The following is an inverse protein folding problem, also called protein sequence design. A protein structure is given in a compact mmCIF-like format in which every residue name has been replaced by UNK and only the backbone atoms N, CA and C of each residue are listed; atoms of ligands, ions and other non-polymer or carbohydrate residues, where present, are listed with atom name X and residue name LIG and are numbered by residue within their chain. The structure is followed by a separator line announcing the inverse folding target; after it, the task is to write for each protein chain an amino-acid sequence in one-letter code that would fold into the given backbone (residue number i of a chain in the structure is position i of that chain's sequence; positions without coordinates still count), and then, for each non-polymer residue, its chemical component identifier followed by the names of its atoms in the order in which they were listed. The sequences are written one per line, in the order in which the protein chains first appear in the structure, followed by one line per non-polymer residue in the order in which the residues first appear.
data_IF_463310549472
#
_entry.id   IF_463310549472
#
_cell.length_a   1.000
_cell.length_b   1.000
_cell.length_c   1.000
_cell.angle_alpha   90.00
_cell.angle_beta   90.00
_cell.angle_gamma   90.00
#
_symmetry.space_group_name_H-M   'P 1'
#
loop_
_entity.id
_entity.type
_entity.pdbx_description
1 polymer ?
#
# COMPACT_ATOMS: atom_id res chain seq x y z
N UNK A 1 -0.50 -23.34 10.27
CA UNK A 1 -0.19 -22.99 8.49
C UNK A 1 1.51 -22.12 9.40
N UNK A 2 2.45 -21.94 8.57
CA UNK A 2 3.83 -21.08 8.95
C UNK A 2 3.65 -20.16 8.05
N UNK A 3 2.97 -19.82 7.08
CA UNK A 3 3.02 -18.94 6.19
C UNK A 3 1.75 -17.99 6.52
N UNK A 4 1.84 -16.48 6.25
CA UNK A 4 1.02 -15.75 6.60
C UNK A 4 -0.11 -16.38 5.42
N UNK A 5 -1.49 -15.67 6.07
CA UNK A 5 -2.84 -16.34 5.14
C UNK A 5 -2.87 -15.20 3.90
N UNK A 6 -2.05 -13.35 4.35
CA UNK A 6 -2.70 -12.73 3.41
C UNK A 6 -1.41 -11.84 3.49
N UNK A 7 -0.26 -12.30 2.62
CA UNK A 7 0.97 -11.84 2.35
C UNK A 7 0.43 -10.17 1.82
N UNK A 8 1.21 -9.07 2.30
CA UNK A 8 0.93 -8.07 1.63
C UNK A 8 -1.04 -7.33 1.24
N UNK A 9 -1.91 -8.57 2.04
CA UNK A 9 -3.18 -8.11 1.88
C UNK A 9 -3.70 -8.79 0.86
N UNK A 10 -2.44 -9.29 0.35
CA UNK A 10 -3.01 -11.07 -0.87
C UNK A 10 -3.20 -12.45 -0.31
N UNK A 11 -4.15 -12.89 -0.71
CA UNK A 11 -4.79 -13.85 -0.15
C UNK A 11 -3.53 -15.16 -0.62
N UNK A 12 -3.66 -15.97 0.11
CA UNK A 12 -2.09 -16.71 -0.40
C UNK A 12 -2.64 -17.71 -1.45
N UNK A 13 -3.62 -18.08 -1.67
CA UNK A 13 -4.12 -18.71 -2.64
C UNK A 13 -3.70 -17.59 -3.88
N UNK A 14 -4.18 -16.53 -4.24
CA UNK A 14 -3.67 -16.45 -5.30
C UNK A 14 -2.47 -15.55 -5.13
N UNK A 15 -1.02 -15.62 -4.19
CA UNK A 15 0.25 -15.73 -4.47
C UNK A 15 0.79 -16.65 -5.22
N UNK A 16 1.74 -16.82 -6.63
CA UNK A 16 2.21 -17.79 -7.23
C UNK A 16 3.16 -18.61 -6.51
N UNK A 17 3.02 -18.85 -5.36
CA UNK A 17 3.95 -19.66 -4.74
C UNK A 17 4.78 -20.92 -5.11
N UNK A 18 3.84 -21.63 -6.04
CA UNK A 18 3.86 -22.79 -6.28
C UNK A 18 4.24 -22.93 -7.93
N UNK A 19 4.17 -21.50 -8.22
CA UNK A 19 5.59 -21.32 -9.68
C UNK A 19 6.70 -21.08 -9.22
N UNK A 20 6.90 -20.03 -8.57
CA UNK A 20 8.49 -19.95 -7.58
C UNK A 20 9.41 -21.05 -7.81
N UNK A 21 10.11 -21.15 -8.24
CA UNK A 21 11.30 -22.21 -8.20
C UNK A 21 12.23 -22.24 -6.96
N UNK A 22 12.19 -20.88 -6.32
CA UNK A 22 12.89 -20.95 -4.79
C UNK A 22 12.47 -21.00 -3.89
N UNK A 23 11.00 -21.20 -3.94
CA UNK A 23 9.83 -21.23 -2.93
C UNK A 23 10.20 -22.72 -2.57
N UNK A 24 9.73 -23.53 -3.95
CA UNK A 24 9.48 -25.50 -3.90
C UNK A 24 10.67 -25.74 -3.33
N UNK A 25 12.48 -25.05 -3.96
CA UNK A 25 13.46 -25.39 -3.35
C UNK A 25 13.56 -25.19 -1.77
N UNK A 26 13.03 -24.36 -1.03
CA UNK A 26 12.96 -23.91 0.50
C UNK A 26 11.86 -25.10 0.89
N UNK A 27 10.66 -25.01 0.54
CA UNK A 27 9.83 -25.93 1.12
C UNK A 27 10.31 -27.64 1.08
N UNK A 28 11.09 -27.97 0.26
CA UNK A 28 11.55 -29.40 -0.23
C UNK A 28 12.90 -29.25 0.66
N UNK A 29 13.85 -28.22 1.28
CA UNK A 29 14.65 -28.12 2.45
C UNK A 29 14.22 -28.15 3.61
N UNK A 30 13.02 -27.21 3.77
CA UNK A 30 12.19 -27.30 5.07
C UNK A 30 11.72 -29.05 5.39
N UNK A 31 10.77 -30.22 4.60
CA UNK A 31 10.57 -30.51 4.50
C UNK A 31 11.71 -31.71 4.78
N UNK A 32 12.97 -31.92 4.77
CA UNK A 32 14.56 -32.65 4.70
C UNK A 32 14.47 -32.09 6.10
N UNK A 33 14.80 -30.99 6.67
CA UNK A 33 15.33 -30.57 8.11
C UNK A 33 14.14 -30.93 9.11
N UNK A 34 12.82 -31.17 8.70
CA UNK A 34 11.57 -31.22 9.38
C UNK A 34 11.64 -33.12 9.99
N UNK A 35 12.43 -34.32 8.97
CA UNK A 35 12.60 -35.32 8.85
C UNK A 35 13.87 -35.99 9.50
N UNK A 36 14.32 -34.90 9.92
CA UNK A 36 16.08 -35.10 10.43
C UNK A 36 15.36 -34.73 12.68
N UNK A 37 15.64 -35.39 13.21
CA UNK A 37 15.10 -36.18 14.58
C UNK A 37 16.10 -34.84 15.34
N UNK A 38 17.72 -35.20 14.96
CA UNK A 38 18.79 -34.39 15.26
C UNK A 38 18.93 -32.84 14.84
N UNK A 39 18.08 -32.36 13.94
CA UNK A 39 18.25 -30.49 13.43
C UNK A 39 17.11 -30.19 14.36
N UNK A 40 17.73 -28.93 15.46
CA UNK A 40 17.02 -28.47 16.18
C UNK A 40 16.19 -27.32 15.74
N UNK A 41 15.02 -27.00 16.51
CA UNK A 41 14.09 -25.91 15.96
C UNK A 41 14.11 -24.98 15.15
N UNK A 42 15.54 -23.65 15.64
CA UNK A 42 16.18 -22.39 15.17
C UNK A 42 16.07 -22.90 13.48
N UNK A 43 16.99 -23.80 12.75
CA UNK A 43 16.81 -23.85 11.58
C UNK A 43 15.58 -24.32 11.10
N UNK A 44 14.74 -24.86 11.64
CA UNK A 44 13.34 -24.97 11.12
C UNK A 44 12.58 -23.59 11.38
N UNK A 45 12.62 -23.03 12.33
CA UNK A 45 12.27 -21.72 12.09
C UNK A 45 12.79 -20.53 11.39
N UNK A 46 14.06 -20.51 11.04
CA UNK A 46 15.01 -19.59 9.83
C UNK A 46 13.86 -19.94 8.82
N UNK A 47 13.70 -21.04 8.37
CA UNK A 47 13.48 -21.35 6.87
C UNK A 47 12.16 -21.64 6.87
N UNK A 48 11.16 -21.25 7.62
CA UNK A 48 9.87 -20.76 8.00
C UNK A 48 9.86 -18.71 7.57
N UNK A 49 10.75 -18.80 8.07
CA UNK A 49 10.70 -17.05 7.47
C UNK A 49 10.97 -16.67 6.79
N UNK A 50 12.02 -17.47 6.27
CA UNK A 50 12.50 -17.13 4.56
C UNK A 50 11.12 -17.73 3.71
N UNK A 51 10.97 -18.67 4.16
CA UNK A 51 9.19 -19.12 3.10
C UNK A 51 8.37 -17.93 3.42
N UNK A 52 8.07 -17.46 3.94
CA UNK A 52 7.53 -16.10 4.76
C UNK A 52 7.59 -15.17 4.01
N UNK A 53 8.70 -14.65 3.86
CA UNK A 53 9.49 -13.40 3.70
C UNK A 53 9.52 -13.64 1.93
N UNK A 54 9.96 -14.40 1.19
CA UNK A 54 9.68 -15.01 -0.36
C UNK A 54 7.81 -15.25 -0.48
N UNK A 55 6.79 -15.71 0.20
CA UNK A 55 5.54 -15.35 0.24
C UNK A 55 4.91 -14.00 0.17
N UNK A 56 5.88 -12.87 0.87
CA UNK A 56 5.79 -11.48 0.90
C UNK A 56 6.10 -10.59 -0.39
N UNK A 57 7.91 -11.04 -0.88
CA UNK A 57 7.99 -10.63 -2.08
C UNK A 57 7.64 -10.83 -3.25
N UNK A 58 6.44 -12.22 -3.37
CA UNK A 58 5.98 -12.83 -4.45
C UNK A 58 4.60 -11.63 -4.65
N UNK A 59 3.86 -11.94 -3.30
CA UNK A 59 2.81 -10.81 -3.09
C UNK A 59 3.01 -9.47 -3.19
N UNK A 60 4.18 -8.82 -3.54
CA UNK A 60 4.20 -7.33 -3.96
C UNK A 60 4.59 -7.25 -5.26
N UNK A 61 4.84 -8.75 -5.75
CA UNK A 61 4.81 -8.57 -7.24
C UNK A 61 2.83 -8.41 -8.01
N UNK A 62 2.15 -8.99 -7.11
CA UNK A 62 0.76 -9.26 -7.54
C UNK A 62 -0.05 -8.02 -7.20
N UNK A 63 0.37 -7.14 -6.23
CA UNK A 63 0.10 -6.14 -5.69
C UNK A 63 0.57 -4.75 -7.11
N UNK A 64 1.72 -5.11 -7.30
CA UNK A 64 1.64 -4.00 -8.40
C UNK A 64 1.48 -4.14 -9.92
N UNK A 65 0.96 -5.54 -9.86
CA UNK A 65 -0.23 -5.79 -11.25
C UNK A 65 -1.24 -5.52 -10.79
N UNK A 66 -1.71 -5.62 -9.91
CA UNK A 66 -3.36 -5.48 -9.38
C UNK A 66 -3.65 -3.40 -9.76
N UNK A 67 -2.50 -2.68 -9.54
CA UNK A 67 -2.69 -1.69 -9.54
C UNK A 67 -2.35 -1.05 -11.16
N UNK A 68 -1.69 -1.70 -12.18
CA UNK A 68 -1.09 -1.26 -12.88
C UNK A 68 -2.15 -0.90 -13.92
N UNK A 69 -4.05 -0.89 -13.94
CA UNK A 69 -5.10 -0.63 -15.03
C UNK A 69 -5.36 1.14 -13.70
N UNK A 70 -4.39 1.18 -12.92
CA UNK A 70 -4.77 2.64 -11.92
C UNK A 70 -3.80 3.80 -12.82
N UNK A 71 -4.61 4.88 -12.24
CA UNK A 71 -3.93 6.34 -13.14
C UNK A 71 -2.57 6.04 -12.04
N UNK A 72 -1.62 7.12 -12.43
CA UNK A 72 -0.37 7.24 -11.81
C UNK A 72 -0.39 8.19 -10.52
N UNK A 73 -1.45 8.96 -10.56
CA UNK A 73 -1.37 9.58 -9.40
C UNK A 73 -3.15 10.05 -9.20
N UNK A 74 -3.17 10.17 -8.10
CA UNK A 74 -4.96 10.92 -7.70
C UNK A 74 -4.48 12.01 -6.46
N UNK A 75 -5.16 13.21 -6.74
CA UNK A 75 -4.80 14.61 -5.73
C UNK A 75 -3.13 14.78 -6.27
N UNK A 76 -2.49 14.36 -7.03
CA UNK A 76 -1.01 14.65 -7.28
C UNK A 76 -0.13 14.06 -6.07
N UNK A 77 -0.94 12.73 -5.39
CA UNK A 77 -0.06 11.95 -4.83
C UNK A 77 -0.12 10.58 -5.53
N UNK A 78 1.05 9.92 -5.65
CA UNK A 78 1.56 8.83 -6.63
C UNK A 78 0.62 7.68 -5.59
N UNK A 79 0.38 6.70 -6.93
CA UNK A 79 -0.64 5.55 -6.83
C UNK A 79 0.26 4.88 -5.61
N UNK A 80 1.56 4.82 -5.69
CA UNK A 80 2.67 3.70 -4.66
C UNK A 80 2.39 4.35 -3.32
N UNK A 81 2.13 5.51 -3.35
CA UNK A 81 2.36 6.33 -1.85
C UNK A 81 1.44 6.42 -1.16
N UNK A 82 -0.46 5.46 -1.75
CA UNK A 82 -1.45 5.88 -1.07
C UNK A 82 -1.81 4.78 -0.64
N UNK A 83 -0.63 3.33 -0.42
CA UNK A 83 -1.09 2.20 -0.29
C UNK A 83 -2.35 1.35 0.08
N UNK A 84 -2.74 1.54 -1.39
CA UNK A 84 -3.92 0.86 -1.47
C UNK A 84 -4.44 -0.24 -1.13
N UNK A 85 -3.46 -1.01 -0.66
CA UNK A 85 -4.10 -2.79 -0.37
C UNK A 85 -3.94 -2.38 1.17
N UNK A 86 -3.60 -1.61 1.78
CA UNK A 86 -4.45 -1.48 2.93
C UNK A 86 -5.89 -1.30 3.39
N UNK A 87 -6.46 -0.52 2.62
CA UNK A 87 -7.66 -0.34 2.65
C UNK A 87 -8.64 -1.91 2.03
N UNK A 88 -9.90 -2.40 2.69
CA UNK A 88 -10.73 -3.19 2.81
C UNK A 88 -11.22 -3.37 1.03
N UNK A 89 -11.56 -2.44 1.13
CA UNK A 89 -12.71 -2.05 0.29
C UNK A 89 -11.98 -2.59 -1.19
N UNK A 90 -10.56 -1.92 -1.20
CA UNK A 90 -9.37 -2.07 -2.46
C UNK A 90 -9.41 -3.08 -3.07
N UNK A 91 -8.97 -3.85 -1.96
CA UNK A 91 -8.42 -5.38 -1.63
C UNK A 91 -9.14 -6.27 -2.47
N UNK A 92 -10.64 -5.84 -1.93
CA UNK A 92 -11.95 -6.81 -2.21
C UNK A 92 -11.81 -6.57 -4.23
N UNK A 93 -12.05 -4.79 -4.64
CA UNK A 93 -12.09 -4.87 -5.65
C UNK A 93 -10.89 -5.80 -6.53
N UNK A 94 -9.51 -5.68 -6.25
CA UNK A 94 -8.72 -6.67 -6.92
C UNK A 94 -9.06 -8.30 -6.33
N UNK A 95 -9.43 -8.22 -5.73
CA UNK A 95 -9.31 -9.79 -5.74
C UNK A 95 -10.56 -10.20 -6.73
N UNK A 96 -11.41 -9.56 -6.56
CA UNK A 96 -12.77 -9.64 -7.69
C UNK A 96 -12.32 -9.27 -9.12
N UNK A 97 -11.10 -8.80 -9.68
CA UNK A 97 -10.59 -8.25 -10.61
C UNK A 97 -9.92 -9.69 -10.92
N UNK A 98 -8.48 -10.11 -10.57
CA UNK A 98 -8.46 -11.44 -10.41
C UNK A 98 -8.52 -12.68 -10.86
N UNK A 99 -10.06 -12.76 -10.47
CA UNK A 99 -11.01 -14.28 -9.82
C UNK A 99 -11.84 -13.92 -11.47
N UNK A 100 -12.14 -12.63 -12.06
CA UNK A 100 -12.32 -12.45 -13.11
C UNK A 100 -11.63 -12.38 -14.00
N UNK A 101 -10.57 -12.42 -14.15
CA UNK A 101 -8.93 -12.64 -15.29
C UNK A 101 -9.04 -14.20 -15.60
N UNK A 102 -8.95 -14.74 -14.25
CA UNK A 102 -8.94 -16.40 -14.00
C UNK A 102 -9.92 -17.00 -14.69
N UNK A 103 -10.92 -16.80 -14.46
CA UNK A 103 -12.53 -17.34 -15.39
C UNK A 103 -13.03 -16.63 -16.69
N UNK A 104 -11.67 -15.88 -17.14
CA UNK A 104 -11.99 -15.84 -18.67
C UNK A 104 -13.48 -15.09 -19.03
N UNK A 105 -14.22 -14.34 -17.74
CA UNK A 105 -15.01 -13.50 -18.02
C UNK A 105 -15.09 -12.24 -19.01
N UNK A 106 -16.04 -11.59 -19.60
CA UNK A 106 -16.23 -10.65 -20.39
C UNK A 106 -15.46 -9.05 -19.95
N UNK A 107 -14.48 -8.51 -20.84
CA UNK A 107 -13.75 -7.51 -20.91
C UNK A 107 -14.67 -6.59 -20.44
N UNK A 108 -16.06 -6.15 -20.46
CA UNK A 108 -16.90 -5.34 -20.19
C UNK A 108 -16.52 -5.56 -18.38
N UNK A 109 -16.65 -6.37 -17.55
CA UNK A 109 -16.96 -6.72 -16.61
C UNK A 109 -15.80 -6.62 -15.94
N UNK A 110 -14.41 -6.62 -16.33
CA UNK A 110 -13.02 -6.77 -16.06
C UNK A 110 -13.12 -5.22 -15.73
N UNK A 111 -13.61 -4.67 -17.17
CA UNK A 111 -13.50 -3.06 -17.16
C UNK A 111 -14.17 -1.96 -15.72
N UNK A 112 -15.61 -2.43 -15.71
CA UNK A 112 -16.57 -2.28 -14.34
C UNK A 112 -15.76 -2.23 -13.18
N UNK A 113 -15.00 -3.43 -12.33
CA UNK A 113 -14.00 -3.53 -11.53
C UNK A 113 -13.44 -2.67 -11.59
N UNK A 114 -12.07 -2.52 -12.64
CA UNK A 114 -11.34 -1.42 -12.64
C UNK A 114 -11.95 0.21 -12.52
N UNK A 115 -12.58 0.54 -13.00
CA UNK A 115 -13.47 1.53 -12.53
C UNK A 115 -13.44 1.82 -11.08
N UNK A 116 -14.46 0.89 -10.82
CA UNK A 116 -14.68 0.94 -9.06
C UNK A 116 -13.44 0.89 -8.26
N UNK A 117 -12.48 0.22 -8.79
CA UNK A 117 -11.08 0.16 -8.34
C UNK A 117 -10.25 1.77 -8.03
N UNK A 118 -10.32 2.52 -10.05
CA UNK A 118 -9.89 4.00 -9.77
C UNK A 118 -10.89 5.09 -8.75
N UNK A 119 -12.43 4.64 -8.67
CA UNK A 119 -12.78 5.71 -7.42
C UNK A 119 -12.81 5.43 -6.38
N UNK A 120 -12.63 4.23 -5.79
CA UNK A 120 -11.75 3.65 -4.14
C UNK A 120 -10.63 4.31 -4.27
N UNK A 121 -9.78 4.26 -5.28
CA UNK A 121 -8.37 4.77 -5.16
C UNK A 121 -8.55 5.93 -5.05
N UNK A 122 -9.27 7.36 -5.74
CA UNK A 122 -9.37 8.62 -5.62
C UNK A 122 -10.18 8.74 -4.06
N UNK A 123 -11.36 7.96 -3.76
CA UNK A 123 -11.58 8.21 -2.25
C UNK A 123 -10.38 8.18 -1.19
N UNK A 124 -9.39 7.29 -1.55
CA UNK A 124 -8.41 6.89 -0.27
C UNK A 124 -7.36 8.23 -0.37
N UNK A 125 -7.31 8.33 -1.61
CA UNK A 125 -6.51 10.03 -2.18
C UNK A 125 -7.20 11.15 -1.30
N UNK A 126 -8.34 11.13 -1.36
CA UNK A 126 -9.14 12.43 -0.44
C UNK A 126 -9.26 12.59 0.71
N UNK A 127 -9.24 10.86 1.21
CA UNK A 127 -9.03 10.42 2.88
C UNK A 127 -7.33 10.98 3.45
N UNK A 128 -6.59 10.81 2.39
CA UNK A 128 -4.62 11.09 3.00
C UNK A 128 -4.83 12.77 3.06
N UNK A 129 -5.29 13.02 1.58
CA UNK A 129 -5.65 14.49 2.05
C UNK A 129 -6.11 15.58 2.60
N UNK A 130 -7.37 14.67 3.31
CA UNK A 130 -8.14 15.02 4.47
C UNK A 130 -7.71 14.86 5.99
N UNK A 131 -6.94 13.73 6.15
CA UNK A 131 -6.28 13.46 7.60
C UNK A 131 -4.99 14.06 7.38
N UNK A 132 -4.35 14.73 5.88
CA UNK A 132 -3.07 15.14 5.91
C UNK A 132 -3.28 16.50 6.51
N UNK A 133 -4.41 17.33 5.96
CA UNK A 133 -4.68 18.31 6.58
C UNK A 133 -5.19 18.78 8.14
N UNK A 134 -5.82 17.98 8.94
CA UNK A 134 -6.36 18.01 9.83
C UNK A 134 -5.79 18.81 10.80
N UNK A 135 -4.57 19.31 10.39
CA UNK A 135 -3.40 20.32 11.16
C UNK A 135 -4.22 21.66 11.20
N UNK A 136 -4.35 22.51 10.04
CA UNK A 136 -4.87 23.73 9.66
C UNK A 136 -6.26 23.87 10.69
N UNK A 137 -6.36 25.46 10.48
CA UNK A 137 -7.31 25.95 11.24
C UNK A 137 -8.41 25.64 9.70
N UNK A 138 -9.53 24.78 10.21
CA UNK A 138 -10.96 24.92 9.85
C UNK A 138 -11.46 26.61 9.16
N UNK A 139 -11.32 27.18 9.55
CA UNK A 139 -11.68 28.61 9.41
C UNK A 139 -10.60 29.97 9.08
N UNK A 140 -9.94 29.89 8.67
CA UNK A 140 -8.62 30.43 8.71
C UNK A 140 -8.91 32.04 8.20
N UNK A 141 -8.67 33.04 9.27
CA UNK A 141 -9.61 34.82 8.71
C UNK A 141 -11.21 34.47 8.54
N UNK A 142 -11.54 33.46 8.89
CA UNK A 142 -13.33 33.33 9.17
C UNK A 142 -13.86 32.29 7.92
N UNK A 143 -13.25 32.31 6.84
CA UNK A 143 -13.41 31.24 5.76
C UNK A 143 -13.55 29.95 5.58
N UNK A 144 -14.27 28.93 4.93
CA UNK A 144 -14.11 27.51 5.67
C UNK A 144 -13.19 26.73 4.86
N UNK A 145 -12.05 26.22 5.21
CA UNK A 145 -10.97 25.56 4.35
C UNK A 145 -11.73 25.14 3.39
N UNK A 146 -12.69 24.30 3.46
CA UNK A 146 -13.32 23.31 1.69
C UNK A 146 -13.30 24.39 0.77
N UNK A 147 -13.41 26.05 1.14
CA UNK A 147 -13.83 26.77 -0.16
C UNK A 147 -12.55 26.99 -0.65
N UNK A 148 -11.58 27.30 0.11
CA UNK A 148 -10.01 27.37 -0.28
C UNK A 148 -9.40 26.34 -1.35
N UNK A 149 -9.25 26.98 -2.78
CA UNK A 149 -8.75 26.11 -3.48
C UNK A 149 -7.37 25.46 -3.37
N UNK A 150 -6.98 25.13 -2.17
CA UNK A 150 -5.09 24.54 -1.98
C UNK A 150 -4.55 23.41 -2.66
N UNK A 151 -5.65 22.93 -3.30
CA UNK A 151 -5.45 21.85 -4.90
C UNK A 151 -4.57 22.62 -5.33
N UNK A 152 -4.89 23.70 -6.01
CA UNK A 152 -4.17 24.49 -7.41
C UNK A 152 -3.19 25.64 -6.99
N UNK A 153 -3.24 25.27 -5.41
CA UNK A 153 -1.50 25.95 -4.87
C UNK A 153 -0.68 25.06 -5.30
N UNK A 154 0.32 25.47 -5.94
CA UNK A 154 1.59 24.52 -6.29
C UNK A 154 2.56 24.61 -5.26
N UNK A 155 2.38 25.82 -4.20
CA UNK A 155 3.38 26.13 -2.96
C UNK A 155 2.76 25.28 -2.08
N UNK A 156 1.57 24.98 -1.81
CA UNK A 156 0.93 24.68 -1.06
C UNK A 156 0.58 22.65 -0.78
N UNK A 157 0.26 22.07 -2.77
CA UNK A 157 1.27 21.09 -3.25
C UNK A 157 2.63 20.51 -2.53
N UNK A 158 3.56 21.46 -2.79
CA UNK A 158 5.01 21.26 -2.44
C UNK A 158 4.82 20.62 -1.03
N UNK A 159 4.79 21.84 -0.24
CA UNK A 159 4.93 21.70 1.35
C UNK A 159 4.04 20.42 1.62
N UNK A 160 2.72 19.96 0.93
CA UNK A 160 2.26 18.70 1.52
C UNK A 160 3.33 17.52 0.95
N UNK A 161 3.71 17.53 -0.33
CA UNK A 161 4.65 16.61 -0.66
C UNK A 161 5.77 16.41 -0.05
N UNK A 162 6.68 17.44 0.89
CA UNK A 162 7.50 17.61 1.38
C UNK A 162 7.18 16.97 3.13
N UNK A 163 6.20 17.19 3.42
CA UNK A 163 5.34 16.89 4.93
C UNK A 163 5.25 15.65 4.74
N UNK A 164 4.86 15.02 3.82
CA UNK A 164 4.31 13.38 3.14
C UNK A 164 5.35 12.46 3.44
N UNK A 165 6.47 13.27 3.01
CA UNK A 165 7.79 12.48 2.73
C UNK A 165 8.46 12.34 3.74
N UNK A 166 8.72 13.53 4.78
CA UNK A 166 9.47 13.48 6.10
C UNK A 166 8.81 12.48 6.88
N UNK A 167 6.92 12.46 7.14
CA UNK A 167 6.70 11.38 7.89
C UNK A 167 7.04 10.07 7.43
N UNK A 168 7.04 9.96 6.78
CA UNK A 168 7.52 8.11 5.71
C UNK A 168 8.78 8.24 5.83
N UNK A 169 9.63 9.31 5.81
CA UNK A 169 11.18 8.58 6.68
C UNK A 169 11.51 8.65 8.29
N UNK A 170 11.35 7.39 8.37
CA UNK A 170 11.31 6.42 9.73
C UNK A 170 12.97 6.66 10.29
N UNK A 171 13.82 6.66 9.54
CA UNK A 171 15.47 6.83 9.35
C UNK A 171 15.60 7.95 10.21
N UNK A 172 14.98 9.40 10.25
CA UNK A 172 15.39 10.63 10.43
C UNK A 172 14.35 11.14 11.44
N UNK A 173 13.10 9.91 12.25
CA UNK A 173 12.03 10.76 12.52
C UNK A 173 12.38 11.94 13.70
N UNK A 174 13.01 11.70 14.60
CA UNK A 174 13.79 12.59 15.73
C UNK A 174 13.54 14.23 14.54
N UNK A 175 14.40 13.73 13.99
CA UNK A 175 15.07 15.37 12.52
C UNK A 175 13.88 16.03 12.41
N UNK A 176 13.16 14.81 11.81
CA UNK A 176 12.06 14.94 10.93
C UNK A 176 10.82 16.02 11.60
N UNK A 177 10.59 15.63 12.97
CA UNK A 177 10.20 16.26 13.79
C UNK A 177 9.28 17.71 13.87
N UNK A 178 10.75 18.33 14.14
CA UNK A 178 10.73 19.87 14.02
C UNK A 178 10.59 20.02 12.95
N UNK A 179 11.11 19.66 11.42
CA UNK A 179 10.92 20.26 10.39
C UNK A 179 9.28 20.13 10.09
N UNK A 180 8.59 19.12 10.24
CA UNK A 180 7.30 18.65 9.79
C UNK A 180 6.58 19.96 10.60
N UNK A 181 6.61 20.03 12.08
CA UNK A 181 6.33 21.10 12.88
C UNK A 181 6.03 22.54 12.06
N UNK A 182 7.87 22.70 11.82
CA UNK A 182 8.22 24.42 11.31
C UNK A 182 6.98 24.80 9.83
N UNK A 183 6.64 22.93 8.86
CA UNK A 183 6.49 23.41 7.48
C UNK A 183 5.10 23.25 8.22
N UNK A 184 3.83 23.11 8.80
CA UNK A 184 2.75 22.28 9.42
C UNK A 184 2.36 24.59 10.01
N UNK A 185 3.31 24.88 10.48
CA UNK A 185 3.28 26.42 10.57
C UNK A 185 2.99 27.33 9.25
N UNK A 186 3.80 27.17 8.29
CA UNK A 186 3.99 27.55 7.35
C UNK A 186 2.83 27.41 6.45
N UNK A 187 2.11 26.28 6.39
CA UNK A 187 1.01 25.69 5.77
C UNK A 187 -0.09 26.66 6.43
N UNK A 188 -0.07 26.58 7.93
CA UNK A 188 -1.29 27.40 8.15
C UNK A 188 -1.41 28.97 7.65
N UNK A 189 -0.32 29.28 7.67
CA UNK A 189 -0.05 31.10 7.65
C UNK A 189 0.05 31.01 5.99
N UNK A 190 -0.77 29.88 5.02
CA UNK A 190 -0.87 29.97 4.07
C UNK A 190 -2.21 29.50 3.25
N UNK A 191 -2.89 28.84 4.29
CA UNK A 191 -4.35 28.21 4.12
C UNK A 191 -5.09 29.15 4.65
#
# INVERSE_FOLDING_TARGET
MFLDAEPEGIPLGDVPVDEDADFKRMEGQLRKLSRDRRRKGPAISDMRESLNDRAHELAKVVVADDVRCLKDAYRGIQKEDLNLHKDKDFRELANQRRTASKKDVPVAEIATIEEAMDARAAQIADDVIKNGRAFLDPQPEGMDLADVPLDTDERFASMEAERRRRAKDTRSAKRNKDIIRDLEDEMNARS
#
